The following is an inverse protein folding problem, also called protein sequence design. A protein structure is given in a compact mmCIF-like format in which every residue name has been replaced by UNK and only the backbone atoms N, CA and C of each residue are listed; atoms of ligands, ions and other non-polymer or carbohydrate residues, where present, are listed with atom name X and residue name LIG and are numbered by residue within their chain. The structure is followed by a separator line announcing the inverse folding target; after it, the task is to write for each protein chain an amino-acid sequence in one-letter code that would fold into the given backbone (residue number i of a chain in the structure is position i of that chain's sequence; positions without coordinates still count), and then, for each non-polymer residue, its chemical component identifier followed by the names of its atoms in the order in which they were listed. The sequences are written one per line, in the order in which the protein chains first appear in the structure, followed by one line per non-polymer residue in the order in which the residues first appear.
data_IF_068529976169
#
_entry.id   IF_068529976169
#
_cell.length_a   1.000
_cell.length_b   1.000
_cell.length_c   1.000
_cell.angle_alpha   90.00
_cell.angle_beta   90.00
_cell.angle_gamma   90.00
#
_symmetry.space_group_name_H-M   'P 1'
#
loop_
_entity.id
_entity.type
_entity.pdbx_description
1 polymer ?
#
# COMPACT_ATOMS: atom_id res chain seq x y z
N UNK A 1 52.94 19.63 6.74
CA UNK A 1 52.19 20.35 6.40
C UNK A 1 51.43 19.08 6.01
N UNK A 2 50.10 18.80 6.57
CA UNK A 2 49.00 17.62 6.44
C UNK A 2 48.39 17.18 4.94
N UNK A 3 48.62 16.04 4.40
CA UNK A 3 47.78 15.77 3.52
C UNK A 3 46.40 15.80 3.34
N UNK A 4 45.82 16.64 2.58
CA UNK A 4 43.88 16.44 2.03
C UNK A 4 43.41 15.25 1.62
N UNK A 5 44.87 14.65 0.91
CA UNK A 5 43.96 13.42 0.69
C UNK A 5 43.66 12.31 0.90
N UNK A 6 43.80 12.45 2.70
CA UNK A 6 43.29 11.41 3.81
C UNK A 6 41.51 11.78 4.21
N UNK A 7 41.38 13.19 3.74
CA UNK A 7 40.26 13.47 4.88
C UNK A 7 38.69 13.05 3.83
N UNK A 8 39.14 13.33 2.13
CA UNK A 8 37.85 12.73 1.32
C UNK A 8 37.51 11.35 0.96
N UNK A 9 38.83 10.73 1.41
CA UNK A 9 38.28 9.16 1.34
C UNK A 9 37.95 8.29 2.61
N UNK A 10 37.41 9.11 3.55
CA UNK A 10 36.81 8.59 4.57
C UNK A 10 34.83 8.83 4.57
N UNK A 11 34.66 9.46 3.90
CA UNK A 11 32.97 9.74 3.94
C UNK A 11 32.06 8.81 2.86
N UNK A 12 32.63 8.22 1.57
CA UNK A 12 31.96 7.06 0.97
C UNK A 12 32.17 5.84 1.62
N UNK A 13 31.55 5.07 2.60
CA UNK A 13 30.92 3.59 2.82
C UNK A 13 30.20 3.62 1.72
N UNK A 14 30.35 2.59 0.61
CA UNK A 14 29.76 2.22 -0.24
C UNK A 14 28.08 1.76 0.07
N UNK A 15 27.04 2.06 0.29
CA UNK A 15 26.19 1.82 0.85
C UNK A 15 25.64 0.16 0.10
N UNK A 16 25.26 -0.73 0.81
CA UNK A 16 24.70 -1.82 0.22
C UNK A 16 23.51 -1.72 -0.38
N UNK A 17 23.55 -2.05 -1.98
CA UNK A 17 22.43 -1.88 -2.86
C UNK A 17 21.86 -2.97 -2.37
N UNK A 18 20.79 -2.88 -1.94
CA UNK A 18 19.55 -3.51 -1.43
C UNK A 18 19.09 -4.64 -2.62
N UNK A 19 19.21 -5.44 -2.91
CA UNK A 19 18.65 -6.15 -3.83
C UNK A 19 17.51 -6.88 -3.52
N UNK A 20 16.23 -5.74 -4.13
CA UNK A 20 14.96 -6.22 -3.59
C UNK A 20 15.05 -7.67 -4.61
N UNK A 21 15.44 -8.86 -4.25
CA UNK A 21 14.98 -10.21 -4.09
C UNK A 21 13.50 -9.72 -5.05
N UNK A 22 12.92 -9.95 -6.21
CA UNK A 22 11.76 -10.19 -6.44
C UNK A 22 11.15 -12.33 -5.87
N UNK A 23 10.97 -12.03 -4.80
CA UNK A 23 10.68 -13.15 -4.60
C UNK A 23 9.26 -13.39 -5.03
N UNK A 24 8.72 -14.77 -4.84
CA UNK A 24 7.78 -14.49 -5.56
C UNK A 24 6.42 -14.32 -4.37
N UNK A 25 6.00 -13.19 -4.52
CA UNK A 25 5.39 -12.67 -3.25
C UNK A 25 3.93 -13.34 -2.98
N UNK A 26 3.63 -14.74 -3.10
CA UNK A 26 2.41 -15.13 -2.87
C UNK A 26 2.34 -14.86 -1.36
N UNK A 27 1.41 -13.73 -1.15
CA UNK A 27 0.78 -13.04 0.25
C UNK A 27 0.38 -11.43 -0.38
N UNK A 28 0.54 -11.14 0.41
CA UNK A 28 0.12 -9.33 0.87
C UNK A 28 1.11 -8.80 0.05
N UNK A 29 1.21 -8.47 -1.06
CA UNK A 29 2.39 -7.44 -1.85
C UNK A 29 1.74 -5.97 -1.75
N UNK A 30 2.88 -5.41 -1.55
CA UNK A 30 2.56 -3.95 -1.40
C UNK A 30 1.80 -3.40 -2.53
N UNK A 31 1.82 -4.10 -3.66
CA UNK A 31 0.38 -3.98 -4.88
C UNK A 31 -1.04 -4.30 -4.47
N UNK A 32 -1.06 -5.69 -4.01
CA UNK A 32 -2.09 -5.96 -3.38
C UNK A 32 -2.81 -5.37 -2.18
N UNK A 33 -1.89 -5.05 -1.42
CA UNK A 33 -2.19 -3.87 -0.47
C UNK A 33 -2.88 -2.39 -0.91
N UNK A 34 -2.42 -2.27 -2.23
CA UNK A 34 -2.65 -0.96 -2.65
C UNK A 34 -4.33 -0.95 -3.38
N UNK A 35 -4.25 -2.03 -4.05
CA UNK A 35 -5.30 -2.21 -4.76
C UNK A 35 -6.65 -2.29 -3.69
N UNK A 36 -6.57 -3.92 -2.69
CA UNK A 36 -6.97 -3.79 -1.63
C UNK A 36 -8.17 -2.45 -1.45
N UNK A 37 -7.49 -1.67 -0.55
CA UNK A 37 -7.57 -0.60 0.04
C UNK A 37 -8.77 0.44 -1.36
N UNK A 38 -8.14 0.78 -2.44
CA UNK A 38 -8.95 1.16 -3.48
C UNK A 38 -10.37 0.62 -3.81
N UNK A 39 -10.54 -0.65 -4.04
CA UNK A 39 -11.79 -1.45 -3.81
C UNK A 39 -12.67 -1.15 -3.01
N UNK A 40 -12.34 -1.41 -1.59
CA UNK A 40 -13.00 -1.08 -0.38
C UNK A 40 -13.32 0.47 -0.26
N UNK A 41 -12.83 1.42 -0.78
CA UNK A 41 -13.06 2.75 -0.97
C UNK A 41 -14.19 2.72 -1.89
N UNK A 42 -14.00 2.18 -3.00
CA UNK A 42 -15.39 1.78 -4.44
C UNK A 42 -16.84 1.43 -3.54
N UNK A 43 -15.99 0.51 -2.72
CA UNK A 43 -17.06 -0.74 -2.43
C UNK A 43 -18.33 0.22 -1.43
N UNK A 44 -17.00 0.82 -0.28
CA UNK A 44 -17.80 1.64 0.27
C UNK A 44 -18.89 3.07 0.06
N UNK A 45 -18.13 3.31 -0.91
CA UNK A 45 -18.89 4.25 -1.64
C UNK A 45 -20.23 3.58 -2.51
N UNK A 46 -20.06 3.25 -3.08
CA UNK A 46 -20.91 2.25 -4.16
C UNK A 46 -22.14 1.92 -2.78
N UNK A 47 -21.66 1.12 -1.71
CA UNK A 47 -22.84 0.76 -0.49
C UNK A 47 -24.02 2.23 -0.38
N UNK A 48 -23.22 3.25 0.04
CA UNK A 48 -23.78 4.11 0.58
C UNK A 48 -24.82 5.20 -0.60
N UNK A 49 -24.40 5.08 -1.69
CA UNK A 49 -24.77 5.28 -3.09
C UNK A 49 -26.41 4.48 -3.19
N UNK A 50 -26.03 3.29 -3.05
CA UNK A 50 -27.04 2.14 -3.14
C UNK A 50 -28.42 2.26 -1.90
N UNK A 51 -27.74 2.14 -0.56
CA UNK A 51 -28.94 2.75 0.38
C UNK A 51 -29.78 3.82 -0.26
N UNK A 52 -28.75 5.36 -0.51
CA UNK A 52 -29.82 6.03 -0.06
C UNK A 52 -30.82 5.53 -1.78
N UNK A 53 -30.40 5.25 -2.86
CA UNK A 53 -31.23 4.95 -4.18
C UNK A 53 -32.14 3.92 -3.61
N UNK A 54 -31.88 2.89 -2.42
CA UNK A 54 -33.28 1.78 -2.69
C UNK A 54 -33.70 2.11 -1.51
N UNK A 55 -33.56 2.85 -0.71
CA UNK A 55 -34.50 3.94 0.25
C UNK A 55 -35.03 2.90 1.66
N UNK A 56 -34.13 1.33 1.19
CA UNK A 56 -34.44 0.37 2.35
C UNK A 56 -32.82 0.08 2.24
N UNK A 57 -32.09 0.31 3.09
CA UNK A 57 -30.87 0.08 3.38
C UNK A 57 -30.03 -1.85 3.35
N UNK A 58 -29.10 -1.79 2.84
CA UNK A 58 -28.82 -3.09 2.65
C UNK A 58 -29.00 -3.89 3.96
N UNK A 59 -28.83 -3.42 5.05
CA UNK A 59 -29.42 -4.02 6.27
C UNK A 59 -31.09 -4.09 6.43
N UNK A 60 -32.05 -3.77 6.25
CA UNK A 60 -33.06 -3.59 5.67
C UNK A 60 -33.10 -5.36 4.62
N UNK A 61 -32.68 -5.56 3.92
CA UNK A 61 -32.33 -6.75 3.33
C UNK A 61 -31.84 -7.65 4.04
N UNK A 62 -31.04 -7.47 4.69
CA UNK A 62 -30.55 -8.94 5.89
C UNK A 62 -31.20 -9.03 6.91
N UNK A 63 -32.20 -7.83 7.38
CA UNK A 63 -33.43 -8.22 8.39
C UNK A 63 -34.22 -8.56 7.99
N UNK A 64 -35.10 -8.50 6.75
CA UNK A 64 -35.69 -8.91 5.87
C UNK A 64 -36.57 -10.47 6.03
N UNK A 65 -35.67 -11.26 6.62
CA UNK A 65 -35.54 -12.70 6.59
C UNK A 65 -35.55 -13.35 7.77
#
# INVERSE_FOLDING_TARGET
MFDDKTFSARVYAPQPEMYVRQQPQLGFTEYAEKLNSRLAMIGFVCFIVLEVLTGHGAISFLTSF
#
